data_IF_744066366736
#
_entry.id   IF_744066366736
#
_cell.length_a   1.000
_cell.length_b   1.000
_cell.length_c   1.000
_cell.angle_alpha   90.00
_cell.angle_beta   90.00
_cell.angle_gamma   90.00
#
_symmetry.space_group_name_H-M   'P 1'
#
loop_
_entity.id
_entity.type
_entity.pdbx_description
1 polymer ?
#
# COMPACT_ATOMS: atom_id res chain seq x y z
N UNK A 1 5.92 -7.28 6.19
CA UNK A 1 7.45 -8.28 5.13
C UNK A 1 7.41 -7.35 3.96
N UNK A 2 7.87 -7.16 3.28
CA UNK A 2 8.43 -6.32 1.83
C UNK A 2 9.58 -7.00 1.22
N UNK A 3 9.10 -7.40 0.01
CA UNK A 3 10.22 -7.73 -1.41
C UNK A 3 10.05 -6.57 -1.81
N UNK A 4 11.00 -6.24 -2.35
CA UNK A 4 11.48 -5.51 -3.01
C UNK A 4 11.42 -6.09 -4.91
N UNK A 5 10.62 -5.95 -5.60
CA UNK A 5 10.65 -6.09 -6.98
C UNK A 5 11.79 -5.59 -7.95
N UNK A 6 11.95 -4.04 -7.96
CA UNK A 6 11.94 -2.81 -8.92
C UNK A 6 12.20 -1.88 -7.75
N UNK A 7 13.13 -1.17 -8.02
CA UNK A 7 13.50 0.09 -7.80
C UNK A 7 13.96 0.85 -8.68
N UNK A 8 13.98 2.16 -9.09
CA UNK A 8 14.44 2.15 -10.34
C UNK A 8 13.97 4.02 -10.49
N UNK A 9 14.85 4.93 -10.91
CA UNK A 9 15.06 6.36 -11.00
C UNK A 9 14.53 6.92 -12.24
N UNK A 10 13.63 8.04 -12.42
CA UNK A 10 13.29 8.66 -13.18
C UNK A 10 13.20 9.64 -13.34
N UNK A 11 13.45 10.41 -14.32
CA UNK A 11 13.79 11.87 -14.48
C UNK A 11 13.16 13.02 -13.14
N UNK A 12 12.31 12.70 -12.57
CA UNK A 12 12.47 13.16 -11.25
C UNK A 12 11.22 12.57 -10.29
N UNK A 13 11.85 11.25 -10.70
CA UNK A 13 10.85 10.26 -9.75
C UNK A 13 11.54 9.08 -9.43
N UNK A 14 11.41 8.30 -8.22
CA UNK A 14 11.38 6.93 -8.16
C UNK A 14 10.31 6.09 -7.75
N UNK A 15 10.40 5.43 -8.75
CA UNK A 15 9.51 4.21 -9.08
C UNK A 15 9.85 2.96 -8.17
N UNK A 16 9.01 2.19 -7.56
CA UNK A 16 8.91 1.07 -6.43
C UNK A 16 8.12 0.04 -6.64
N UNK A 17 8.00 -1.16 -6.78
CA UNK A 17 7.64 -1.91 -6.45
C UNK A 17 8.15 -3.06 -5.62
N UNK A 18 6.58 -3.19 -5.18
CA UNK A 18 6.58 -4.49 -3.77
C UNK A 18 6.29 -5.27 -3.71
N UNK A 19 6.28 -6.36 -3.21
CA UNK A 19 5.21 -7.77 -3.11
C UNK A 19 5.54 -7.49 -1.15
N UNK A 20 4.21 -7.42 -0.75
CA UNK A 20 3.64 -7.10 0.66
C UNK A 20 2.87 -7.93 1.47
N UNK A 21 3.92 -8.57 2.65
CA UNK A 21 2.85 -9.38 3.60
C UNK A 21 1.89 -8.81 4.58
N UNK A 22 1.29 -8.48 4.54
CA UNK A 22 0.61 -8.50 5.77
C UNK A 22 0.04 -9.32 6.95
N UNK A 23 0.45 -9.75 7.84
CA UNK A 23 0.49 -10.58 9.13
C UNK A 23 -1.52 -10.83 9.44
N UNK A 24 -1.97 -11.56 9.91
CA UNK A 24 -3.13 -11.71 10.38
C UNK A 24 -3.26 -10.52 11.72
N UNK A 25 -4.58 -10.05 11.80
CA UNK A 25 -4.76 -9.61 12.92
C UNK A 25 -3.60 -8.29 13.08
N UNK A 26 -3.41 -7.31 12.65
CA UNK A 26 -2.40 -6.67 12.69
C UNK A 26 -3.34 -5.11 12.04
N UNK A 27 -2.49 -4.05 12.45
CA UNK A 27 -3.07 -2.74 12.36
C UNK A 27 -1.78 -2.10 12.26
N UNK A 28 -1.63 -1.11 11.15
CA UNK A 28 -0.86 -0.33 11.17
C UNK A 28 -1.60 1.50 11.11
N UNK A 29 -1.06 2.31 12.02
CA UNK A 29 -1.76 3.53 12.50
C UNK A 29 -1.78 4.58 11.07
N UNK A 30 -2.22 5.35 11.16
CA UNK A 30 -2.19 6.24 10.05
C UNK A 30 -0.92 6.77 9.74
N UNK A 31 -0.18 6.89 8.04
CA UNK A 31 0.80 7.91 8.21
C UNK A 31 0.71 8.06 6.58
N UNK A 32 1.82 9.38 6.82
CA UNK A 32 1.73 9.93 4.90
C UNK A 32 2.95 9.42 4.57
N UNK A 33 2.88 8.87 2.99
CA UNK A 33 3.77 8.92 2.06
C UNK A 33 3.84 10.03 1.29
N UNK A 34 5.46 10.81 0.43
CA UNK A 34 5.35 11.55 -0.53
C UNK A 34 5.64 10.92 -1.72
N UNK A 35 4.38 10.04 -2.28
CA UNK A 35 4.55 9.03 -3.26
C UNK A 35 2.88 8.92 -3.88
N UNK A 36 2.54 8.79 -5.21
CA UNK A 36 1.24 8.05 -5.49
C UNK A 36 1.88 6.46 -5.29
N UNK A 37 0.45 5.92 -4.64
CA UNK A 37 0.31 4.41 -4.52
C UNK A 37 -0.59 3.47 -5.25
N UNK A 38 -0.27 2.88 -5.49
CA UNK A 38 -1.36 1.78 -6.28
C UNK A 38 -1.02 0.17 -5.62
N UNK A 39 -1.97 -0.07 -4.69
CA UNK A 39 -2.67 -1.22 -4.77
C UNK A 39 -3.17 -2.20 -4.80
N UNK A 40 -2.55 -3.44 -5.06
CA UNK A 40 -3.47 -4.75 -6.11
C UNK A 40 -3.25 -5.76 -5.20
N UNK A 41 -4.18 -6.15 -4.51
CA UNK A 41 -4.51 -7.24 -3.32
C UNK A 41 -4.30 -8.82 -4.73
N UNK A 42 -3.45 -9.58 -4.13
CA UNK A 42 -3.32 -11.04 -4.83
C UNK A 42 -4.02 -11.93 -4.16
N UNK A 43 -3.65 -11.75 -2.68
CA UNK A 43 -4.36 -12.66 -1.61
C UNK A 43 -4.97 -11.99 -0.51
N UNK A 44 -6.03 -12.61 0.00
CA UNK A 44 -6.51 -11.96 1.66
C UNK A 44 -7.18 -10.76 1.24
N UNK A 45 -7.52 -10.28 2.38
CA UNK A 45 -8.26 -8.64 2.54
C UNK A 45 -7.72 -7.91 3.70
N UNK A 46 -7.85 -6.34 3.09
CA UNK A 46 -7.41 -5.66 3.96
C UNK A 46 -8.45 -4.66 4.49
N UNK A 47 -7.89 -3.56 5.22
CA UNK A 47 -8.75 -2.20 5.21
C UNK A 47 -7.81 -1.08 5.21
N UNK A 48 -8.07 -0.04 4.21
CA UNK A 48 -7.50 1.14 3.67
C UNK A 48 -8.06 1.85 4.82
N UNK A 49 -7.82 2.73 5.68
CA UNK A 49 -8.13 3.76 6.41
C UNK A 49 -7.99 5.40 6.22
N UNK A 50 -8.94 5.90 6.01
CA UNK A 50 -8.74 7.64 5.45
C UNK A 50 -8.81 8.04 6.20
N UNK A 51 -9.52 9.71 6.35
CA UNK A 51 -9.76 10.20 7.34
C UNK A 51 -10.96 10.36 7.86
N UNK A 52 -12.44 10.29 6.32
CA UNK A 52 -13.77 10.05 6.56
C UNK A 52 -14.65 8.64 5.86
N UNK A 53 -13.38 7.37 5.64
CA UNK A 53 -13.38 6.51 5.11
C UNK A 53 -12.82 5.45 5.15
N UNK A 54 -13.25 4.19 4.97
CA UNK A 54 -12.35 2.56 5.10
C UNK A 54 -12.81 1.93 4.42
N UNK A 55 -11.96 2.00 3.24
CA UNK A 55 -12.21 0.80 1.93
C UNK A 55 -11.36 -0.90 2.52
N UNK A 56 -12.52 -1.61 2.13
CA UNK A 56 -12.05 -3.07 2.26
C UNK A 56 -11.39 -3.38 0.87
N UNK A 57 -10.54 -4.01 0.72
CA UNK A 57 -9.82 -4.43 -0.36
C UNK A 57 -9.35 -6.20 -0.27
N UNK A 58 -10.13 -6.90 -1.31
CA UNK A 58 -10.06 -8.24 -1.44
C UNK A 58 -9.14 -8.67 -3.21
N UNK A 59 -8.82 -10.36 -3.00
CA UNK A 59 -8.09 -10.21 -4.47
C UNK A 59 -8.56 -9.90 -5.88
N UNK A 60 -7.72 -9.33 -6.32
CA UNK A 60 -8.19 -8.86 -7.73
C UNK A 60 -8.66 -7.26 -7.40
N UNK A 61 -8.72 -7.25 -6.32
CA UNK A 61 -9.07 -5.47 -6.33
C UNK A 61 -7.54 -4.51 -6.28
N UNK A 62 -8.25 -3.25 -7.22
CA UNK A 62 -7.01 -2.45 -7.16
C UNK A 62 -6.81 -1.43 -6.37
N UNK A 63 -6.68 -0.30 -5.55
CA UNK A 63 -6.67 0.79 -4.94
C UNK A 63 -5.74 1.65 -4.86
N UNK A 64 -5.98 3.08 -5.56
CA UNK A 64 -5.12 4.10 -6.02
C UNK A 64 -5.36 5.09 -5.49
N UNK A 65 -4.23 5.88 -4.34
CA UNK A 65 -4.13 7.00 -3.84
C UNK A 65 -3.32 8.02 -3.78
N UNK A 66 -3.21 9.45 -3.59
CA UNK A 66 -2.16 9.51 -3.14
C UNK A 66 -1.73 9.74 -2.20
N UNK A 67 -0.11 9.11 -1.85
CA UNK A 67 -0.23 8.86 -0.35
C UNK A 67 -0.15 9.97 1.15
N UNK A 68 0.26 11.03 0.08
CA UNK A 68 0.05 12.55 1.42
C UNK A 68 -0.59 12.58 1.73
N UNK A 69 -2.00 12.04 1.92
CA UNK A 69 -3.08 11.88 2.31
C UNK A 69 -3.13 10.68 3.64
N UNK A 70 -3.06 11.05 4.81
CA UNK A 70 -2.98 10.28 6.04
C UNK A 70 -3.80 8.54 5.39
N UNK A 71 -2.79 7.43 5.95
CA UNK A 71 -3.95 6.44 5.55
C UNK A 71 -2.77 5.27 6.53
N UNK A 72 -3.91 4.16 6.91
CA UNK A 72 -4.00 3.28 7.87
C UNK A 72 -4.46 1.85 6.83
N UNK A 73 -3.14 0.89 7.65
CA UNK A 73 -3.65 -0.82 6.69
C UNK A 73 -3.67 -1.42 8.40
N UNK A 74 -5.02 -2.24 7.70
CA UNK A 74 -5.61 -2.96 8.83
C UNK A 74 -5.98 -4.47 7.90
N UNK A 75 -5.50 -5.57 8.66
CA UNK A 75 -5.84 -6.68 8.85
C UNK A 75 -6.42 -7.56 9.49
N UNK A 76 -7.76 -8.02 9.48
CA UNK A 76 -8.82 -7.99 10.83
C UNK A 76 -9.24 -9.51 10.78
N UNK A 77 -8.62 -10.20 9.60
CA UNK A 77 -8.51 -11.93 8.85
C UNK A 77 -7.44 -13.10 9.93
N UNK A 78 -7.64 -13.64 9.89
CA UNK A 78 -6.89 -14.98 10.15
C UNK A 78 -5.76 -15.19 9.13
N UNK A 79 -5.55 -14.77 7.85
CA UNK A 79 -4.83 -15.24 7.19
C UNK A 79 -4.33 -13.99 6.36
N UNK A 80 -2.76 -14.37 6.21
CA UNK A 80 -1.61 -13.62 5.96
C UNK A 80 -2.60 -12.95 3.90
N UNK A 81 -2.50 -11.24 4.24
CA UNK A 81 -2.58 -11.06 2.92
C UNK A 81 -1.23 -10.45 2.21
N UNK A 82 -1.71 -10.65 0.97
CA UNK A 82 -0.53 -10.65 0.06
C UNK A 82 -0.97 -9.29 -1.06
N UNK A 83 -0.21 -8.39 -0.50
CA UNK A 83 -0.43 -7.26 -1.83
C UNK A 83 1.00 -7.27 -3.04
N UNK A 84 0.30 -6.56 -4.10
CA UNK A 84 1.53 -5.77 -4.88
C UNK A 84 1.56 -4.39 -4.41
N UNK A 85 2.52 -3.67 -4.32
CA UNK A 85 2.41 -2.55 -4.26
C UNK A 85 3.64 -1.84 -5.23
N UNK A 86 2.81 -0.58 -5.59
CA UNK A 86 3.79 -0.23 -6.62
C UNK A 86 3.46 1.92 -6.28
N UNK A 87 4.68 2.60 -5.93
CA UNK A 87 4.63 3.74 -5.21
C UNK A 87 5.36 4.10 -6.58
N UNK A 88 4.86 5.80 -6.70
CA UNK A 88 5.63 6.71 -7.21
C UNK A 88 6.63 7.92 -6.50
N UNK A 89 7.46 7.30 -6.04
CA UNK A 89 7.86 8.43 -5.20
C UNK A 89 8.41 10.02 -5.54
N UNK A 90 7.65 11.20 -4.99
CA UNK A 90 8.30 12.19 -5.62
C UNK A 90 9.65 12.76 -5.27
N UNK A 91 10.30 13.43 -5.73
CA UNK A 91 11.54 14.17 -5.62
C UNK A 91 11.25 15.17 -4.39
N UNK A 92 12.46 14.72 -3.42
CA UNK A 92 12.39 15.51 -2.27
C UNK A 92 13.89 16.36 -2.45
N UNK A 93 13.48 17.72 -1.85
CA UNK A 93 14.23 19.04 -2.13
C UNK A 93 15.50 19.17 -1.22
#
# INVERSE_FOLDING_TARGET
LYKYLLSQELANYTLRVNEVHITPNTYRKPLSTNALELIHVLEGTVQYGFKDEEVSIGPGDTLYFDGIVAHSVRNATELTARLFKVYLLRPTD
#
